data_IF_464441832955
#
_entry.id   IF_464441832955
#
_cell.length_a   1.000
_cell.length_b   1.000
_cell.length_c   1.000
_cell.angle_alpha   90.00
_cell.angle_beta   90.00
_cell.angle_gamma   90.00
#
_symmetry.space_group_name_H-M   'P 1'
#
loop_
_entity.id
_entity.type
_entity.pdbx_description
1 polymer ?
#
# COMPACT_ATOMS: atom_id res chain seq x y z
N UNK A 1 5.35 -5.47 -2.29
CA UNK A 1 4.16 -4.73 -1.85
C UNK A 1 4.09 -3.58 -0.75
N UNK A 2 3.83 -2.52 -1.17
CA UNK A 2 4.27 -1.30 -0.19
C UNK A 2 3.21 -1.40 0.96
N UNK A 3 3.60 -1.42 2.07
CA UNK A 3 2.50 -1.63 3.21
C UNK A 3 2.79 -0.24 3.72
N UNK A 4 1.21 0.32 4.18
CA UNK A 4 1.45 1.76 4.72
C UNK A 4 0.58 1.39 6.06
N UNK A 5 1.35 1.74 7.12
CA UNK A 5 0.85 1.68 8.55
C UNK A 5 -0.05 2.71 8.22
N UNK A 6 -1.74 2.14 9.10
CA UNK A 6 -2.42 3.13 8.97
C UNK A 6 -2.61 3.43 11.05
N UNK A 7 -2.07 2.67 11.80
CA UNK A 7 -1.86 2.78 13.32
C UNK A 7 -0.85 2.23 13.78
N UNK A 8 0.41 3.26 14.24
CA UNK A 8 1.38 2.46 14.71
C UNK A 8 1.39 2.08 16.41
N UNK A 9 1.18 1.19 16.77
CA UNK A 9 0.76 0.25 17.88
C UNK A 9 1.96 0.41 19.17
N UNK A 10 1.84 -0.34 20.17
CA UNK A 10 2.85 0.20 21.05
C UNK A 10 4.11 -0.99 20.67
N UNK A 11 3.57 -1.95 19.79
CA UNK A 11 4.58 -2.74 19.14
C UNK A 11 4.33 -2.98 18.35
N UNK A 12 5.17 -3.88 17.26
CA UNK A 12 4.93 -3.89 16.03
C UNK A 12 3.60 -4.88 15.72
N UNK A 13 3.06 -5.81 16.31
CA UNK A 13 2.55 -6.81 16.21
C UNK A 13 1.07 -6.18 16.67
N UNK A 14 0.71 -4.83 17.08
CA UNK A 14 -0.20 -4.14 17.27
C UNK A 14 -0.58 -2.97 16.01
N UNK A 15 0.56 -3.15 15.41
CA UNK A 15 0.43 -1.68 14.48
C UNK A 15 -0.74 -2.91 12.74
N UNK A 16 -1.45 -1.74 12.41
CA UNK A 16 -2.30 -2.14 11.31
C UNK A 16 -1.62 -1.06 10.34
N UNK A 17 -1.58 -2.52 9.05
CA UNK A 17 -0.69 -2.21 7.78
C UNK A 17 -1.84 -2.59 6.76
N UNK A 18 -2.12 -1.37 5.99
CA UNK A 18 -2.95 -1.95 4.58
C UNK A 18 -2.04 -1.68 3.48
N UNK A 19 -2.86 -2.00 2.47
CA UNK A 19 -2.39 -1.75 1.07
C UNK A 19 -3.93 -2.33 0.26
N UNK A 20 -3.06 -0.78 -0.65
CA UNK A 20 -4.28 -0.63 -1.41
C UNK A 20 -4.04 -1.55 -3.00
N UNK A 21 -5.34 -1.53 -3.92
CA UNK A 21 -4.96 -2.04 -4.82
C UNK A 21 -6.51 -2.63 -5.40
N UNK A 22 -6.33 -3.37 -6.59
CA UNK A 22 -8.06 -3.92 -7.19
C UNK A 22 -8.07 -5.37 -7.12
N UNK A 23 -9.42 -5.05 -6.71
CA UNK A 23 -9.64 -6.63 -6.32
C UNK A 23 -10.58 -7.30 -7.44
N UNK A 24 -10.70 -8.55 -7.60
CA UNK A 24 -11.40 -8.72 -9.19
C UNK A 24 -11.41 -10.60 -8.66
N UNK A 25 -12.93 -10.36 -8.88
CA UNK A 25 -13.67 -11.52 -8.42
C UNK A 25 -13.70 -12.55 -9.39
N UNK A 26 -13.72 -14.17 -9.05
CA UNK A 26 -13.38 -15.12 -9.64
C UNK A 26 -14.30 -14.81 -11.13
N UNK A 27 -15.80 -13.83 -11.27
CA UNK A 27 -16.54 -13.67 -12.05
C UNK A 27 -15.60 -12.72 -13.10
N UNK A 28 -14.97 -11.83 -12.63
CA UNK A 28 -13.93 -11.11 -13.37
C UNK A 28 -14.75 -9.67 -12.62
N UNK A 29 -15.49 -9.25 -11.99
CA UNK A 29 -16.01 -7.90 -11.75
C UNK A 29 -14.89 -7.94 -10.41
N UNK A 30 -14.25 -6.13 -11.18
CA UNK A 30 -13.27 -5.44 -10.72
C UNK A 30 -14.09 -4.60 -9.58
N UNK A 31 -13.62 -4.04 -8.41
CA UNK A 31 -13.77 -2.87 -7.27
C UNK A 31 -12.19 -2.54 -6.64
N UNK A 32 -11.88 -1.05 -6.87
CA UNK A 32 -11.13 -0.80 -5.86
C UNK A 32 -10.98 -1.33 -4.50
N UNK A 33 -9.95 -1.85 -4.05
CA UNK A 33 -10.12 -2.44 -2.50
C UNK A 33 -9.07 -1.99 -1.61
N UNK A 34 -8.70 -2.40 -0.36
CA UNK A 34 -7.88 -1.91 0.86
C UNK A 34 -7.76 -3.44 0.94
N UNK A 35 -6.46 -4.18 1.61
CA UNK A 35 -6.30 -4.96 2.45
C UNK A 35 -5.69 -4.61 3.79
N UNK A 36 -6.37 -5.38 4.57
CA UNK A 36 -5.71 -4.85 6.35
C UNK A 36 -5.24 -5.98 6.72
N UNK A 37 -3.74 -5.81 6.98
CA UNK A 37 -3.13 -6.51 7.76
C UNK A 37 -2.98 -6.22 9.64
N UNK A 38 -2.88 -7.12 10.27
CA UNK A 38 -2.47 -7.05 11.93
C UNK A 38 -1.77 -8.24 11.81
N UNK A 39 -0.42 -8.35 13.22
CA UNK A 39 0.48 -9.24 13.19
C UNK A 39 0.69 -10.05 12.53
N UNK A 40 1.16 -9.97 11.03
CA UNK A 40 1.80 -10.46 10.34
C UNK A 40 0.26 -10.92 9.09
N UNK A 41 -0.94 -11.29 9.40
CA UNK A 41 -2.35 -11.72 9.07
C UNK A 41 -2.57 -10.71 8.27
N UNK A 42 -3.27 -11.70 7.21
CA UNK A 42 -4.58 -10.20 6.81
C UNK A 42 -5.76 -11.03 7.68
N UNK A 43 -6.47 -9.69 7.86
CA UNK A 43 -7.91 -9.50 8.88
C UNK A 43 -8.76 -9.43 7.67
N UNK A 44 -8.43 -8.06 6.97
CA UNK A 44 -10.26 -7.61 6.61
C UNK A 44 -9.56 -7.46 4.68
N UNK A 45 -10.84 -7.42 4.24
CA UNK A 45 -10.59 -6.96 2.82
C UNK A 45 -12.00 -5.64 2.38
N UNK A 46 -11.56 -4.66 2.34
CA UNK A 46 -12.66 -3.01 1.92
C UNK A 46 -12.65 -3.34 0.82
N UNK A 47 -13.71 -3.24 -0.31
CA UNK A 47 -14.47 -2.53 -1.49
C UNK A 47 -14.55 -1.28 -1.35
N UNK A 48 -14.94 -0.43 -2.34
CA UNK A 48 -15.01 0.79 -2.22
C UNK A 48 -15.79 0.69 -3.86
N UNK A 49 -17.22 1.37 -3.68
CA UNK A 49 -18.01 2.15 -4.77
C UNK A 49 -17.27 3.05 -5.48
N UNK A 50 -16.70 4.01 -5.42
CA UNK A 50 -16.11 5.10 -5.87
C UNK A 50 -14.94 4.87 -6.54
N UNK A 51 -14.27 5.55 -7.73
CA UNK A 51 -12.64 5.26 -7.83
C UNK A 51 -11.25 5.80 -7.29
N UNK A 52 -10.17 5.28 -6.79
CA UNK A 52 -9.20 6.33 -6.01
C UNK A 52 -9.74 5.72 -4.37
N UNK A 53 -10.30 4.76 -4.40
CA UNK A 53 -10.74 3.90 -2.69
C UNK A 53 -11.48 4.88 -2.19
N UNK A 54 -12.69 5.94 -3.03
CA UNK A 54 -13.65 6.85 -2.56
C UNK A 54 -14.74 6.46 -2.02
N UNK A 55 -15.91 6.58 -1.30
CA UNK A 55 -17.34 6.50 -1.12
C UNK A 55 -16.95 5.27 -0.08
N UNK A 56 -18.04 4.36 0.50
CA UNK A 56 -18.25 4.14 2.01
C UNK A 56 -17.99 2.50 1.41
N UNK A 57 -16.53 2.05 2.37
CA UNK A 57 -16.37 1.03 2.15
C UNK A 57 -17.44 -0.19 2.85
N UNK A 58 -17.32 -1.54 2.05
CA UNK A 58 -18.03 -2.34 2.10
C UNK A 58 -16.67 -3.63 2.44
N UNK A 59 -17.12 -4.49 3.48
CA UNK A 59 -16.14 -5.71 3.56
C UNK A 59 -16.11 -6.91 2.38
N UNK A 60 -15.28 -7.12 1.69
CA UNK A 60 -15.59 -8.09 0.87
C UNK A 60 -15.03 -9.55 1.72
N UNK A 61 -16.09 -10.31 1.66
CA UNK A 61 -15.59 -12.22 2.50
C UNK A 61 -14.67 -12.74 0.69
N UNK A 62 -13.54 -12.85 0.98
CA UNK A 62 -12.78 -12.96 -0.57
C UNK A 62 -12.83 -14.99 -0.73
N UNK A 63 -12.77 -15.51 -2.03
CA UNK A 63 -13.47 -16.97 -2.21
C UNK A 63 -12.22 -17.31 -3.43
N UNK A 64 -11.59 -18.63 -3.22
CA UNK A 64 -10.94 -19.28 -3.39
C UNK A 64 -10.77 -18.79 -5.33
N UNK A 65 -10.02 -18.60 -5.40
CA UNK A 65 -9.87 -18.10 -7.54
C UNK A 65 -9.93 -16.07 -7.35
N UNK A 66 -10.59 -15.66 -6.39
CA UNK A 66 -10.26 -14.39 -6.84
C UNK A 66 -8.95 -14.04 -6.30
N UNK A 67 -8.67 -12.38 -6.94
CA UNK A 67 -7.42 -11.90 -6.90
C UNK A 67 -7.63 -10.65 -6.39
N UNK A 68 -5.71 -10.21 -6.04
CA UNK A 68 -6.20 -8.79 -5.76
C UNK A 68 -4.72 -8.02 -6.39
N UNK A 69 -4.83 -6.82 -7.45
CA UNK A 69 -3.75 -6.29 -8.03
C UNK A 69 -3.06 -4.98 -7.20
N UNK A 70 -2.01 -4.72 -6.38
CA UNK A 70 -1.84 -3.98 -5.20
C UNK A 70 -1.22 -2.79 -6.65
N UNK A 71 -1.51 -1.50 -6.19
CA UNK A 71 -1.69 -0.39 -6.61
C UNK A 71 -0.63 0.29 -5.61
N UNK A 72 0.62 0.31 -6.12
CA UNK A 72 1.85 0.96 -6.36
C UNK A 72 2.05 2.50 -6.49
N UNK A 73 3.00 3.45 -5.74
CA UNK A 73 2.71 5.40 -5.71
C UNK A 73 4.42 5.19 -6.19
N UNK A 74 4.21 5.76 -7.38
CA UNK A 74 6.01 6.34 -8.00
C UNK A 74 5.98 7.35 -7.88
N UNK A 75 7.09 7.69 -7.06
CA UNK A 75 7.66 9.03 -7.15
C UNK A 75 8.67 9.79 -8.41
N UNK A 76 8.74 10.15 -9.32
CA UNK A 76 9.77 10.05 -10.24
C UNK A 76 10.45 11.70 -9.69
N UNK A 77 11.90 11.67 -9.59
CA UNK A 77 12.66 12.67 -9.36
C UNK A 77 13.58 12.96 -10.39
N UNK A 78 13.91 13.88 -10.32
CA UNK A 78 14.77 15.28 -11.44
C UNK A 78 16.32 14.67 -10.89
N UNK A 79 17.30 14.79 -11.75
CA UNK A 79 18.67 14.73 -11.54
C UNK A 79 19.22 15.71 -10.04
N UNK A 80 18.33 16.46 -9.73
CA UNK A 80 18.21 17.33 -8.40
C UNK A 80 17.84 17.02 -7.10
N UNK A 81 16.70 15.72 -6.90
CA UNK A 81 15.89 15.31 -6.56
C UNK A 81 14.53 15.79 -6.30
N UNK A 82 14.44 16.58 -6.86
CA UNK A 82 13.38 17.23 -6.84
C UNK A 82 11.73 16.33 -7.49
N UNK A 83 10.79 16.64 -6.95
CA UNK A 83 10.00 15.53 -7.27
C UNK A 83 8.90 16.32 -8.81
N UNK A 84 9.11 15.14 -9.76
CA UNK A 84 8.82 15.15 -11.42
C UNK A 84 7.41 14.97 -11.16
N UNK A 85 6.97 14.01 -10.97
CA UNK A 85 6.05 13.20 -11.17
C UNK A 85 5.52 12.05 -9.96
N UNK A 86 3.76 12.24 -9.46
CA UNK A 86 3.52 11.05 -8.99
C UNK A 86 2.67 10.34 -9.72
N UNK A 87 2.55 9.13 -9.80
CA UNK A 87 1.68 7.57 -10.67
C UNK A 87 1.36 7.09 -9.80
N UNK A 88 0.41 6.60 -9.88
CA UNK A 88 -0.06 5.08 -9.12
C UNK A 88 -0.04 4.18 -10.95
N UNK A 89 0.56 2.74 -9.89
CA UNK A 89 1.14 1.87 -11.31
C UNK A 89 0.45 1.14 -10.91
N UNK A 90 -0.58 -0.41 -11.55
CA UNK A 90 -0.56 -1.92 -11.45
C UNK A 90 1.09 -2.76 -11.04
N UNK A 91 0.87 -3.24 -9.93
CA UNK A 91 2.04 -3.89 -9.26
C UNK A 91 1.72 -5.70 -8.86
N UNK A 92 2.59 -6.44 -8.00
CA UNK A 92 2.20 -7.59 -7.79
C UNK A 92 0.38 -7.68 -7.40
N UNK A 93 0.28 -9.44 -8.11
CA UNK A 93 -0.86 -10.05 -8.06
C UNK A 93 -0.92 -10.82 -6.87
N UNK A 94 -1.79 -10.75 -6.04
CA UNK A 94 -1.88 -11.47 -4.74
C UNK A 94 -3.25 -12.86 -5.52
N UNK A 95 -3.04 -14.22 -5.27
CA UNK A 95 -4.78 -15.10 -5.66
C UNK A 95 -5.11 -15.23 -3.88
N UNK A 96 -6.54 -15.81 -3.98
CA UNK A 96 -7.00 -15.96 -2.47
C UNK A 96 -6.95 -17.29 -2.82
N UNK A 97 -6.97 -18.21 -1.68
CA UNK A 97 -6.59 -19.53 -1.80
C UNK A 97 -7.16 -19.88 0.09
N UNK A 98 -7.49 -21.39 0.05
CA UNK A 98 -7.38 -21.63 1.07
C UNK A 98 -6.36 -21.18 2.10
N UNK A 99 -5.52 -21.23 1.61
CA UNK A 99 -4.11 -20.76 2.85
C UNK A 99 -4.23 -18.81 2.76
N UNK A 100 -3.80 -18.63 4.26
CA UNK A 100 -4.22 -17.56 4.73
C UNK A 100 -2.62 -16.54 4.32
N UNK A 101 -3.26 -15.37 3.30
CA UNK A 101 -2.27 -13.99 3.03
C UNK A 101 -1.23 -13.41 4.31
N UNK A 102 -0.27 -13.67 4.02
CA UNK A 102 0.85 -13.21 5.51
C UNK A 102 1.48 -12.08 4.64
N UNK A 103 1.82 -11.31 5.41
CA UNK A 103 2.85 -10.38 5.41
C UNK A 103 4.43 -10.43 5.66
N UNK A 104 5.69 -10.32 4.76
CA UNK A 104 6.83 -10.82 6.02
C UNK A 104 7.70 -9.27 5.61
N UNK A 105 7.95 -9.27 7.37
CA UNK A 105 8.97 -7.89 6.68
C UNK A 105 10.65 -8.57 6.71
N UNK A 106 10.85 -7.75 5.02
CA UNK A 106 12.10 -7.78 4.55
C UNK A 106 13.09 -6.65 4.41
N UNK A 107 14.25 -7.21 5.16
CA UNK A 107 15.33 -5.97 5.29
C UNK A 107 15.76 -5.52 3.27
N UNK A 108 15.38 -4.47 3.61
CA UNK A 108 15.91 -3.81 2.34
C UNK A 108 17.43 -4.22 1.58
N UNK A 109 16.99 -4.27 0.19
CA UNK A 109 18.16 -4.57 -0.49
C UNK A 109 19.65 -3.94 -0.36
N UNK A 110 20.83 -4.09 -0.38
CA UNK A 110 21.49 -3.48 -0.41
C UNK A 110 21.98 -2.47 -1.65
N UNK A 111 21.90 -1.02 -1.36
CA UNK A 111 21.73 0.04 -2.06
C UNK A 111 21.49 1.30 -1.92
N UNK A 112 21.60 2.30 -2.67
CA UNK A 112 21.53 3.67 -2.35
C UNK A 112 20.28 4.03 -2.15
N UNK A 113 19.14 4.60 -0.97
CA UNK A 113 18.12 5.07 -0.95
C UNK A 113 17.74 6.46 -0.68
N UNK A 114 16.58 7.09 -1.13
CA UNK A 114 16.45 8.52 -0.72
C UNK A 114 15.37 8.47 0.19
N UNK A 115 15.62 8.65 1.31
CA UNK A 115 14.19 9.24 2.50
C UNK A 115 14.14 10.07 2.99
N UNK A 116 12.78 10.83 3.05
CA UNK A 116 12.28 12.11 3.11
C UNK A 116 11.18 12.23 3.55
N UNK A 117 10.90 13.11 4.49
CA UNK A 117 8.99 14.02 4.76
C UNK A 117 8.90 14.51 4.30
N UNK A 118 7.69 14.91 3.55
CA UNK A 118 6.44 15.55 3.44
C UNK A 118 5.83 15.90 4.31
N UNK A 119 5.94 17.26 4.66
CA UNK A 119 4.66 18.07 5.78
C UNK A 119 3.62 19.14 5.02
N UNK A 120 2.48 18.47 5.33
CA UNK A 120 1.56 19.94 4.56
C UNK A 120 1.19 20.65 5.38
N UNK A 121 0.70 21.77 5.84
CA UNK A 121 -0.08 22.74 6.72
C UNK A 121 -1.30 22.97 6.15
N UNK A 122 -2.17 23.39 6.97
CA UNK A 122 -3.83 23.44 7.02
C UNK A 122 -3.95 24.12 5.51
N UNK A 123 -3.28 25.12 5.14
CA UNK A 123 -3.71 26.18 3.99
C UNK A 123 -2.97 25.52 2.56
N UNK A 124 -2.39 24.04 2.65
CA UNK A 124 -2.20 23.38 1.85
C UNK A 124 -0.30 23.79 1.24
N UNK A 125 0.23 24.14 2.08
CA UNK A 125 1.36 24.68 1.64
C UNK A 125 2.28 23.18 2.43
N UNK A 126 3.35 22.43 0.76
CA UNK A 126 4.30 21.49 1.82
C UNK A 126 5.49 21.93 1.93
N UNK A 127 6.35 21.69 2.56
CA UNK A 127 7.73 21.30 3.11
C UNK A 127 8.16 19.57 2.88
N UNK A 128 9.37 19.99 2.16
CA UNK A 128 9.92 18.55 1.64
C UNK A 128 11.16 18.74 2.45
N UNK A 129 11.89 17.31 2.78
CA UNK A 129 13.19 17.70 3.21
C UNK A 129 13.89 15.82 3.08
N UNK A 130 14.18 15.77 2.38
CA UNK A 130 15.29 14.33 1.66
C UNK A 130 16.47 14.11 2.14
N UNK A 131 16.88 12.58 2.60
CA UNK A 131 18.62 12.67 2.83
C UNK A 131 18.77 11.05 1.86
N UNK A 132 19.64 10.94 1.52
CA UNK A 132 20.26 10.26 1.09
C UNK A 132 20.66 9.10 2.45
N UNK A 133 20.63 7.28 2.05
CA UNK A 133 20.59 6.49 2.92
C UNK A 133 20.87 5.36 2.14
N UNK A 134 22.44 4.68 2.86
CA UNK A 134 23.21 3.69 1.70
C UNK A 134 22.91 2.25 2.88
N UNK A 135 22.34 1.43 2.37
CA UNK A 135 22.05 -0.38 2.77
C UNK A 135 23.07 -0.96 2.10
N UNK A 136 23.48 -1.76 3.55
CA UNK A 136 24.90 -2.41 3.16
C UNK A 136 24.72 -3.79 3.82
#
# INVERSE_FOLDING_TARGET
>A
APLTPQTYGATYEDATYTTDGIYTYADGETRHARLLFQDGVLRQVFGFTGTEGTGAPREIIPETGDTFTVLERWIDLDANGNVVQNTTQEGGMLTFSDQPITWEALDAAAGDYIVGFVVTDLDGNSYQAFGEVTVR
#
